data_IF_850545053743
#
_entry.id   IF_850545053743
#
_cell.length_a   1.000
_cell.length_b   1.000
_cell.length_c   1.000
_cell.angle_alpha   90.00
_cell.angle_beta   90.00
_cell.angle_gamma   90.00
#
_symmetry.space_group_name_H-M   'P 1'
#
loop_
_entity.id
_entity.type
_entity.pdbx_description
1 polymer ?
#
# COMPACT_ATOMS: atom_id res chain seq x y z
N UNK A 1 7.27 -5.93 3.08
CA UNK A 1 6.80 -6.66 3.92
C UNK A 1 6.71 -6.15 4.70
N UNK A 2 5.13 -5.68 5.31
CA UNK A 2 4.22 -4.70 6.22
C UNK A 2 5.04 -6.00 7.28
N UNK A 3 5.35 -5.10 8.47
CA UNK A 3 5.48 -4.93 9.59
C UNK A 3 4.59 -5.25 10.50
N UNK A 4 4.52 -5.89 11.83
CA UNK A 4 3.60 -6.28 12.84
C UNK A 4 3.82 -4.77 13.47
N UNK A 5 3.02 -3.58 13.11
CA UNK A 5 3.46 -2.75 14.02
C UNK A 5 2.37 -2.46 15.08
N UNK A 6 3.15 -1.72 16.38
CA UNK A 6 2.32 -1.56 17.95
C UNK A 6 2.01 -0.12 17.55
N UNK A 7 0.57 0.42 17.04
CA UNK A 7 0.04 1.40 17.31
C UNK A 7 0.06 1.98 18.20
N UNK A 8 0.42 1.62 19.80
CA UNK A 8 0.64 2.30 21.12
C UNK A 8 1.87 2.87 21.04
N UNK A 9 2.99 2.05 20.19
CA UNK A 9 4.56 2.49 20.56
C UNK A 9 5.02 3.53 19.51
N UNK A 10 5.22 4.79 20.12
CA UNK A 10 5.52 5.72 19.33
C UNK A 10 6.71 5.52 18.14
N UNK A 11 7.62 4.61 18.91
CA UNK A 11 8.69 4.02 18.14
C UNK A 11 8.54 3.49 16.07
N UNK A 12 7.43 2.76 16.60
CA UNK A 12 6.54 2.03 15.87
C UNK A 12 5.41 2.56 14.79
N UNK A 13 5.27 3.65 15.21
CA UNK A 13 4.36 4.93 14.80
C UNK A 13 5.42 5.44 13.70
N UNK A 14 6.71 6.06 14.06
CA UNK A 14 7.64 6.96 13.41
C UNK A 14 8.24 5.55 12.45
N UNK A 15 8.49 4.44 12.39
CA UNK A 15 8.81 3.46 11.51
C UNK A 15 7.69 3.44 10.22
N UNK A 16 6.53 3.06 10.88
CA UNK A 16 5.11 2.82 9.71
C UNK A 16 5.33 4.02 9.05
N UNK A 17 4.90 5.56 9.66
CA UNK A 17 5.13 6.58 8.54
C UNK A 17 6.43 6.76 7.32
N UNK A 18 7.95 6.16 7.44
CA UNK A 18 8.59 6.21 7.29
C UNK A 18 8.49 5.13 5.93
N UNK A 19 8.25 3.87 6.64
CA UNK A 19 8.07 2.75 5.54
C UNK A 19 6.78 2.61 4.22
N UNK A 20 6.06 3.85 4.99
CA UNK A 20 4.44 4.28 4.01
C UNK A 20 5.50 5.45 3.00
N UNK A 21 6.04 5.96 3.43
CA UNK A 21 6.83 7.00 2.40
C UNK A 21 7.69 6.69 1.83
N UNK A 22 8.30 5.50 1.84
CA UNK A 22 8.96 4.69 1.10
C UNK A 22 8.32 4.78 -0.24
N UNK A 23 6.86 4.96 -0.86
CA UNK A 23 6.36 4.91 -1.69
C UNK A 23 5.80 6.45 -2.00
N UNK A 24 6.30 7.12 -3.37
CA UNK A 24 5.63 8.13 -3.97
C UNK A 24 4.69 7.61 -4.30
N UNK A 25 3.68 9.09 -4.68
CA UNK A 25 2.32 8.83 -5.33
C UNK A 25 2.39 7.97 -6.75
N UNK A 26 3.08 8.24 -7.87
CA UNK A 26 3.23 7.22 -8.87
C UNK A 26 3.59 6.08 -8.87
N UNK A 27 4.41 5.58 -7.42
CA UNK A 27 4.39 4.04 -6.69
C UNK A 27 2.75 3.28 -6.63
N UNK A 28 2.44 4.38 -5.48
CA UNK A 28 0.99 4.14 -5.59
C UNK A 28 0.38 3.98 -6.80
N UNK A 29 -0.05 4.86 -7.89
CA UNK A 29 -0.77 4.88 -8.64
C UNK A 29 -0.06 3.47 -9.78
N UNK A 30 1.20 3.25 -10.36
CA UNK A 30 1.46 1.76 -10.28
C UNK A 30 0.32 0.82 -9.99
N UNK A 31 0.99 0.53 -8.88
CA UNK A 31 -0.19 -0.28 -7.97
C UNK A 31 -1.87 -0.50 -8.41
N UNK A 32 -2.41 0.92 -8.36
CA UNK A 32 -3.89 0.76 -8.51
C UNK A 32 -4.01 0.46 -9.97
N UNK A 33 -3.33 1.18 -10.90
CA UNK A 33 -3.41 0.56 -12.65
C UNK A 33 -2.95 -1.55 -12.72
N UNK A 34 -2.22 -1.40 -12.00
CA UNK A 34 -2.03 -2.70 -12.06
C UNK A 34 -2.95 -3.85 -11.97
N UNK A 35 -3.33 -3.56 -10.56
CA UNK A 35 -4.80 -3.97 -10.26
C UNK A 35 -6.28 -3.82 -11.03
N UNK A 36 -6.17 -2.76 -11.92
CA UNK A 36 -7.20 -2.45 -13.07
C UNK A 36 -7.22 -3.10 -14.36
N UNK A 37 -5.94 -3.86 -14.29
CA UNK A 37 -5.49 -4.58 -16.04
C UNK A 37 -6.68 -5.86 -15.72
N UNK A 38 -6.71 -6.32 -17.19
CA UNK A 38 -7.91 -7.17 -17.09
C UNK A 38 -7.89 -8.75 -16.87
N UNK A 39 -6.49 -8.98 -16.53
CA UNK A 39 -5.89 -10.36 -15.73
C UNK A 39 -6.00 -10.28 -14.35
N UNK A 40 -5.72 -9.10 -13.88
CA UNK A 40 -5.99 -9.07 -12.13
C UNK A 40 -6.94 -8.15 -11.19
N UNK A 41 -7.98 -7.47 -12.45
CA UNK A 41 -9.50 -7.00 -11.58
C UNK A 41 -9.68 -7.76 -9.89
N UNK A 42 -9.49 -8.61 -9.84
CA UNK A 42 -10.47 -9.99 -9.03
C UNK A 42 -8.78 -9.78 -8.04
N UNK A 43 -7.70 -9.22 -7.94
CA UNK A 43 -6.77 -9.48 -7.01
C UNK A 43 -6.98 -8.66 -5.96
N UNK A 44 -7.48 -7.48 -5.77
CA UNK A 44 -8.34 -6.45 -5.09
C UNK A 44 -9.81 -6.48 -4.80
N UNK A 45 -10.27 -6.88 -3.60
CA UNK A 45 -11.33 -5.96 -3.84
C UNK A 45 -11.81 -4.60 -3.67
N UNK A 46 -13.14 -4.13 -3.24
CA UNK A 46 -13.12 -2.66 -3.84
C UNK A 46 -12.61 -1.98 -2.45
N UNK A 47 -12.66 -2.36 -1.16
CA UNK A 47 -12.02 -1.39 -0.21
C UNK A 47 -10.61 -1.43 -0.41
N UNK A 48 -9.99 -2.93 -0.54
CA UNK A 48 -8.55 -2.53 -1.09
C UNK A 48 -8.12 -1.79 -1.83
N UNK A 49 -8.67 -1.64 -2.87
CA UNK A 49 -8.50 -0.68 -4.18
C UNK A 49 -8.96 0.86 -3.54
N UNK A 50 -10.06 1.10 -2.77
CA UNK A 50 -9.99 2.46 -2.11
C UNK A 50 -8.93 2.88 -0.61
N UNK A 51 -8.31 1.98 -0.53
CA UNK A 51 -7.22 2.13 0.38
C UNK A 51 -6.37 2.89 -0.32
N UNK A 52 -5.62 2.11 -1.57
CA UNK A 52 -4.81 2.78 -2.42
C UNK A 52 -4.99 3.59 -2.39
N UNK A 53 -6.03 4.24 -3.27
CA UNK A 53 -6.64 5.54 -4.04
C UNK A 53 -5.99 6.48 -3.03
N UNK A 54 -6.86 6.63 -1.49
CA UNK A 54 -6.18 7.27 -0.44
C UNK A 54 -4.95 7.32 0.07
N UNK A 55 -4.33 6.26 -0.44
CA UNK A 55 -2.55 6.21 0.15
C UNK A 55 -2.27 6.83 -0.73
N UNK A 56 -2.18 6.63 -2.22
CA UNK A 56 -2.17 7.87 -2.78
C UNK A 56 -2.08 9.64 -2.93
N UNK A 57 -3.29 9.68 -2.76
CA UNK A 57 -3.94 11.03 -2.48
C UNK A 57 -2.85 12.24 -1.74
N UNK A 58 -2.95 10.53 -0.64
CA UNK A 58 -2.28 11.21 0.38
C UNK A 58 -0.45 11.82 0.40
N UNK A 59 0.18 10.56 0.01
CA UNK A 59 1.18 10.90 -0.59
C UNK A 59 1.50 12.06 -1.72
N UNK A 60 0.64 12.49 -2.26
CA UNK A 60 0.87 13.38 -3.47
C UNK A 60 0.92 14.73 -2.66
N UNK A 61 0.13 14.63 -1.33
CA UNK A 61 0.15 15.95 -0.62
C UNK A 61 1.03 16.13 0.19
N UNK A 62 2.34 15.20 0.46
CA UNK A 62 3.03 14.77 1.67
C UNK A 62 2.52 14.86 2.90
N UNK A 63 1.46 13.61 2.92
CA UNK A 63 0.73 13.88 4.15
C UNK A 63 0.44 12.50 3.91
N UNK A 64 -0.39 12.25 5.50
CA UNK A 64 -0.51 11.05 5.91
C UNK A 64 -2.03 10.43 6.10
N UNK A 65 -3.07 9.09 5.85
CA UNK A 65 -4.20 9.02 6.57
C UNK A 65 -3.40 8.20 7.94
N UNK A 66 -4.64 7.63 8.38
CA UNK A 66 -4.09 7.23 9.83
C UNK A 66 -3.52 6.32 10.02
N UNK A 67 -3.20 5.83 10.92
CA UNK A 67 -1.64 4.63 10.82
C UNK A 67 -2.32 3.24 10.91
N UNK A 68 -4.10 3.07 11.05
CA UNK A 68 -4.08 1.92 10.46
C UNK A 68 -4.40 1.77 9.04
N UNK A 69 -5.07 2.78 8.57
CA UNK A 69 -4.88 3.48 7.01
C UNK A 69 -3.45 2.61 6.15
N UNK A 70 -2.93 3.62 7.23
CA UNK A 70 -1.05 2.89 6.66
C UNK A 70 -0.65 1.76 6.73
N UNK A 71 -0.79 0.89 7.73
CA UNK A 71 -0.69 -0.64 7.56
C UNK A 71 -1.39 -1.41 6.70
N UNK A 72 -2.77 -0.75 6.46
CA UNK A 72 -3.44 -1.87 5.58
C UNK A 72 -2.98 -1.47 4.53
N UNK A 73 -2.88 -0.07 3.96
CA UNK A 73 -2.32 0.19 2.33
C UNK A 73 -0.98 -0.57 2.33
N UNK A 74 -0.37 -0.70 3.52
CA UNK A 74 0.96 -1.54 3.25
C UNK A 74 0.95 -2.92 2.83
N UNK A 75 -0.19 -3.57 3.55
CA UNK A 75 -0.47 -4.83 3.68
C UNK A 75 -1.39 -4.87 2.19
N UNK A 76 -1.33 -4.38 1.40
CA UNK A 76 -2.27 -4.23 0.06
C UNK A 76 -1.00 -4.01 -0.61
N UNK A 77 -0.26 -3.38 -0.30
CA UNK A 77 1.15 -2.92 -1.16
C UNK A 77 1.61 -4.25 -1.04
N UNK A 78 1.76 -5.17 -0.29
CA UNK A 78 3.04 -6.42 -0.10
C UNK A 78 1.91 -7.52 -1.11
N UNK A 79 1.03 -7.38 -1.15
CA UNK A 79 0.06 -8.19 -1.77
C UNK A 79 -0.32 -8.43 -3.08
N UNK A 80 0.31 -7.25 -3.28
CA UNK A 80 0.27 -6.75 -5.29
C UNK A 80 1.91 -7.03 -5.63
N UNK A 81 2.88 -6.77 -4.80
CA UNK A 81 4.41 -7.28 -5.16
C UNK A 81 4.72 -8.61 -4.69
N UNK A 82 3.99 -9.25 -4.19
CA UNK A 82 3.83 -10.96 -3.71
C UNK A 82 3.15 -11.71 -5.06
N UNK A 83 2.16 -10.75 -5.13
CA UNK A 83 1.51 -11.51 -6.74
C UNK A 83 2.88 -11.29 -8.01
N UNK A 84 3.19 -10.15 -8.47
CA UNK A 84 3.97 -9.76 -9.55
C UNK A 84 5.07 -10.15 -8.83
N UNK A 85 5.96 -10.77 -7.93
CA UNK A 85 6.92 -11.77 -7.97
C UNK A 85 6.52 -13.57 -8.75
N UNK A 86 5.37 -13.73 -8.14
CA UNK A 86 4.79 -14.81 -8.61
C UNK A 86 4.80 -14.99 -10.08
N UNK A 87 4.23 -13.90 -10.99
CA UNK A 87 3.98 -14.06 -12.42
C UNK A 87 5.70 -13.83 -12.68
N UNK A 88 6.48 -13.24 -12.19
CA UNK A 88 8.19 -13.01 -13.26
C UNK A 88 8.79 -14.13 -13.19
N UNK A 89 8.29 -15.07 -11.92
CA UNK A 89 8.89 -16.46 -11.84
C UNK A 89 8.42 -17.56 -12.65
N UNK A 90 7.40 -16.97 -13.59
CA UNK A 90 6.60 -18.55 -14.16
C UNK A 90 6.82 -18.46 -15.68
#
# INVERSE_FOLDING_TARGET
MSRNYDLSDPTDLEVLKSDFEMYSADEWQAMIDYTLEDGHKKLLSYDERGVLMQARKKALYNSHPSSKQMVWALQVADKIEAHQKGEKGA
#
